data_IF_118204366093
#
_entry.id   IF_118204366093
#
_cell.length_a   1.000
_cell.length_b   1.000
_cell.length_c   1.000
_cell.angle_alpha   90.00
_cell.angle_beta   90.00
_cell.angle_gamma   90.00
#
_symmetry.space_group_name_H-M   'P 1'
#
loop_
_entity.id
_entity.type
_entity.pdbx_description
1 polymer ?
#
# COMPACT_ATOMS: atom_id res chain seq x y z
N UNK A 1 -16.05 21.34 -1.96
CA UNK A 1 -15.39 19.65 -2.32
C UNK A 1 -15.30 18.73 -0.98
N UNK A 2 -16.03 17.93 -1.28
CA UNK A 2 -16.64 16.84 -0.33
C UNK A 2 -15.28 15.92 -0.01
N UNK A 3 -14.93 15.84 1.18
CA UNK A 3 -13.70 15.27 1.75
C UNK A 3 -13.79 13.50 0.99
N UNK A 4 -15.17 12.99 1.12
CA UNK A 4 -15.16 11.79 0.41
C UNK A 4 -14.86 11.55 -1.20
N UNK A 5 -15.08 12.48 -1.97
CA UNK A 5 -14.55 12.17 -3.46
C UNK A 5 -12.88 11.87 -3.66
N UNK A 6 -12.39 12.81 -2.68
CA UNK A 6 -10.88 11.93 -2.88
C UNK A 6 -10.44 10.72 -2.45
N UNK A 7 -11.22 9.91 -1.31
CA UNK A 7 -11.13 9.14 -1.00
C UNK A 7 -11.87 7.52 -1.58
N UNK A 8 -12.59 8.05 -2.15
CA UNK A 8 -13.42 7.00 -3.35
C UNK A 8 -12.53 6.95 -4.83
N UNK A 9 -12.25 7.95 -5.26
CA UNK A 9 -11.07 8.04 -6.37
C UNK A 9 -9.68 7.07 -5.90
N UNK A 10 -9.29 7.53 -4.85
CA UNK A 10 -8.09 6.74 -4.67
C UNK A 10 -8.49 5.04 -4.00
N UNK A 11 -9.77 4.97 -3.48
CA UNK A 11 -10.27 3.19 -3.31
C UNK A 11 -10.57 2.88 -4.43
N UNK A 12 -11.21 3.82 -5.83
CA UNK A 12 -11.11 2.97 -7.14
C UNK A 12 -10.15 2.44 -7.64
N UNK A 13 -8.67 3.76 -7.52
CA UNK A 13 -7.29 3.20 -8.14
C UNK A 13 -6.84 1.50 -7.19
N UNK A 14 -7.03 2.04 -6.14
CA UNK A 14 -6.48 0.90 -5.23
C UNK A 14 -7.80 -0.95 -6.14
N UNK A 15 -8.69 -0.59 -6.27
CA UNK A 15 -9.83 -2.09 -6.70
C UNK A 15 -8.97 -2.51 -7.79
N UNK A 16 -8.68 -1.65 -8.93
CA UNK A 16 -7.95 -1.88 -10.37
C UNK A 16 -6.74 -2.21 -10.31
N UNK A 17 -5.76 -1.49 -9.50
CA UNK A 17 -4.54 -2.12 -9.22
C UNK A 17 -4.11 -3.30 -9.04
N UNK A 18 -4.62 -3.15 -7.36
CA UNK A 18 -4.07 -4.58 -6.90
C UNK A 18 -5.37 -5.85 -7.36
N UNK A 19 -5.86 -5.73 -8.14
CA UNK A 19 -6.78 -7.21 -8.43
C UNK A 19 -7.95 -7.33 -7.43
N UNK A 20 -7.97 -6.02 -6.68
CA UNK A 20 -9.20 -5.98 -5.59
C UNK A 20 -10.65 -6.16 -6.18
N UNK A 21 -10.95 -5.89 -7.22
CA UNK A 21 -12.06 -6.45 -7.90
C UNK A 21 -12.97 -7.45 -8.16
N UNK A 22 -11.90 -8.76 -7.38
CA UNK A 22 -12.28 -10.00 -7.63
C UNK A 22 -11.44 -10.97 -7.92
N UNK A 23 -11.22 -12.05 -7.02
CA UNK A 23 -9.96 -13.08 -6.73
C UNK A 23 -10.88 -13.80 -7.29
N UNK A 24 -10.87 -14.32 -8.77
CA UNK A 24 -11.73 -15.40 -9.92
C UNK A 24 -11.59 -16.42 -9.48
N UNK A 25 -10.16 -16.99 -8.23
CA UNK A 25 -10.28 -18.70 -8.12
C UNK A 25 -10.44 -18.94 -6.60
N UNK A 26 -10.48 -18.04 -5.70
CA UNK A 26 -10.64 -18.93 -4.34
C UNK A 26 -12.03 -17.84 -3.71
N UNK A 27 -12.80 -18.06 -2.36
CA UNK A 27 -13.68 -17.82 -1.01
C UNK A 27 -13.24 -16.45 -1.02
N UNK A 28 -14.45 -15.94 -0.46
CA UNK A 28 -14.74 -14.42 0.21
C UNK A 28 -13.75 -13.99 0.96
N UNK A 29 -12.89 -14.86 1.74
CA UNK A 29 -12.01 -14.86 3.26
C UNK A 29 -10.89 -14.06 2.45
N UNK A 30 -10.58 -14.81 1.33
CA UNK A 30 -8.88 -14.01 0.90
C UNK A 30 -8.70 -12.94 0.53
N UNK A 31 -10.57 -12.41 -0.36
CA UNK A 31 -10.73 -11.05 -0.66
C UNK A 31 -10.59 -10.28 0.62
N UNK A 32 -10.78 -10.62 1.59
CA UNK A 32 -10.65 -9.59 2.86
C UNK A 32 -9.14 -9.90 2.90
N UNK A 33 -8.79 -10.80 3.17
CA UNK A 33 -7.10 -10.54 3.96
C UNK A 33 -6.25 -9.75 2.65
N UNK A 34 -6.64 -9.79 1.12
CA UNK A 34 -6.41 -8.75 -0.26
C UNK A 34 -6.56 -7.32 0.73
N UNK A 35 -7.81 -7.36 0.75
CA UNK A 35 -8.01 -5.53 1.38
C UNK A 35 -6.91 -5.07 2.49
N UNK A 36 -6.84 -6.13 3.20
CA UNK A 36 -5.97 -5.65 4.53
C UNK A 36 -4.88 -5.66 4.20
N UNK A 37 -4.05 -6.48 3.32
CA UNK A 37 -2.48 -6.37 2.92
C UNK A 37 -2.40 -5.52 2.16
N UNK A 38 -3.50 -4.94 1.49
CA UNK A 38 -3.13 -3.70 0.21
C UNK A 38 -3.33 -2.82 1.07
N UNK A 39 -4.37 -2.33 2.09
CA UNK A 39 -4.07 -1.16 2.71
C UNK A 39 -3.16 -1.22 3.66
N UNK A 40 -2.61 -2.21 4.18
CA UNK A 40 -1.36 -2.20 5.46
C UNK A 40 -0.12 -1.89 3.88
N UNK A 41 0.11 -2.33 2.86
CA UNK A 41 1.05 -1.70 2.31
C UNK A 41 1.44 -0.01 1.72
N UNK A 42 0.21 0.39 1.40
CA UNK A 42 -0.08 1.49 1.28
C UNK A 42 0.42 2.58 2.79
N UNK A 43 -0.16 1.89 4.00
CA UNK A 43 0.26 2.80 5.09
C UNK A 43 1.90 2.35 5.24
N UNK A 44 2.14 1.60 4.83
CA UNK A 44 4.01 1.13 5.33
C UNK A 44 4.68 1.86 4.10
N UNK A 45 4.19 2.25 2.69
CA UNK A 45 4.80 2.88 2.08
C UNK A 45 5.56 4.43 2.34
N UNK A 46 5.13 4.92 3.27
CA UNK A 46 5.64 6.11 4.20
C UNK A 46 6.53 5.90 5.16
N UNK A 47 6.72 4.81 6.04
CA UNK A 47 7.91 4.35 6.97
C UNK A 47 8.94 3.81 6.36
N UNK A 48 8.37 2.72 5.31
CA UNK A 48 9.77 1.81 4.43
C UNK A 48 10.69 2.88 3.71
N UNK A 49 9.89 4.32 2.82
CA UNK A 49 10.65 4.66 2.54
C UNK A 49 11.44 5.80 3.36
N UNK A 50 10.94 6.00 4.31
CA UNK A 50 11.98 6.58 5.65
C UNK A 50 12.85 5.53 6.11
N UNK A 51 12.69 4.61 6.58
CA UNK A 51 13.76 3.38 6.69
C UNK A 51 14.85 3.16 5.39
N UNK A 52 14.74 3.24 4.16
CA UNK A 52 15.22 2.99 3.52
C UNK A 52 16.45 4.59 3.46
N UNK A 53 15.86 5.46 3.13
CA UNK A 53 16.83 6.32 3.20
C UNK A 53 17.54 6.56 4.75
N UNK A 54 17.24 6.43 5.77
CA UNK A 54 18.37 6.18 7.34
C UNK A 54 19.04 5.16 6.75
N UNK A 55 18.72 3.96 5.86
CA UNK A 55 20.10 3.32 6.17
C UNK A 55 21.13 3.47 4.50
N UNK A 56 20.18 4.11 3.50
CA UNK A 56 21.25 5.36 2.64
C UNK A 56 22.28 5.46 3.61
N UNK A 57 21.64 6.50 4.32
CA UNK A 57 22.67 7.65 4.87
C UNK A 57 23.64 7.14 6.22
N UNK A 58 23.24 5.99 6.83
CA UNK A 58 23.66 5.59 7.90
C UNK A 58 25.10 4.44 7.13
N UNK A 59 24.59 3.68 5.83
CA UNK A 59 25.75 3.24 4.76
C UNK A 59 26.90 4.28 4.48
N UNK A 60 26.41 5.55 3.59
CA UNK A 60 26.92 6.35 3.46
C UNK A 60 28.28 6.69 4.51
N UNK A 61 27.67 6.88 5.86
CA UNK A 61 28.34 7.25 6.73
C UNK A 61 29.48 6.38 7.24
N UNK A 62 28.94 4.87 6.85
CA UNK A 62 29.98 3.86 7.43
C UNK A 62 31.06 3.33 6.40
N UNK A 63 31.14 4.13 4.53
CA UNK A 63 31.71 4.02 4.13
C UNK A 63 32.80 4.93 3.44
N UNK A 64 33.31 6.19 4.98
CA UNK A 64 34.34 6.88 5.31
C UNK A 64 34.52 6.92 6.44
#
# INVERSE_FOLDING_TARGET
MNKRSAIESIISHFKYDHNMIRNFLKSKEEDRINAILVASGCNFNKPFRAFFLFLDQFSFFRNF
#
